data_IF_644742311329
#
_entry.id   IF_644742311329
#
_cell.length_a   1.000
_cell.length_b   1.000
_cell.length_c   1.000
_cell.angle_alpha   90.00
_cell.angle_beta   90.00
_cell.angle_gamma   90.00
#
_symmetry.space_group_name_H-M   'P 1'
#
loop_
_entity.id
_entity.type
_entity.pdbx_description
1 polymer ?
#
# COMPACT_ATOMS: atom_id res chain seq x y z
N UNK A 1 39.48 3.54 -6.30
CA UNK A 1 38.07 3.84 -6.89
C UNK A 1 38.12 5.20 -6.91
N UNK A 2 37.34 5.46 -7.98
CA UNK A 2 37.00 7.06 -8.26
C UNK A 2 36.32 7.54 -7.51
N UNK A 3 36.43 8.41 -7.04
CA UNK A 3 35.45 9.45 -6.12
C UNK A 3 33.96 9.44 -6.84
N UNK A 4 33.82 9.51 -8.02
CA UNK A 4 32.22 9.30 -9.03
C UNK A 4 32.47 8.28 -8.24
N UNK A 5 32.57 7.17 -8.45
CA UNK A 5 31.80 6.05 -7.99
C UNK A 5 31.45 5.44 -7.00
N UNK A 6 31.91 5.72 -5.96
CA UNK A 6 31.77 5.92 -4.62
C UNK A 6 30.32 6.26 -4.07
N UNK A 7 30.48 8.31 -4.69
CA UNK A 7 28.82 9.03 -4.97
C UNK A 7 27.92 8.29 -5.73
N UNK A 8 28.48 8.07 -6.73
CA UNK A 8 27.17 6.96 -7.57
C UNK A 8 26.63 5.79 -6.87
N UNK A 9 27.43 5.23 -6.13
CA UNK A 9 26.98 3.73 -5.33
C UNK A 9 25.90 4.50 -3.75
N UNK A 10 26.12 5.39 -3.35
CA UNK A 10 25.75 5.89 -1.83
C UNK A 10 24.26 6.62 -2.83
N UNK A 11 24.31 7.46 -3.68
CA UNK A 11 23.16 8.24 -3.69
C UNK A 11 22.60 6.40 -4.38
N UNK A 12 22.52 5.48 -4.95
CA UNK A 12 21.94 4.38 -5.14
C UNK A 12 21.47 3.19 -4.19
N UNK A 13 22.47 3.33 -3.30
CA UNK A 13 21.98 2.83 -1.63
C UNK A 13 21.32 3.66 -1.07
N UNK A 14 21.08 5.43 -1.08
CA UNK A 14 19.88 5.68 0.05
C UNK A 14 19.12 5.75 -0.69
N UNK A 15 18.69 5.85 -2.19
CA UNK A 15 17.27 5.60 -2.80
C UNK A 15 16.55 3.87 -2.74
N UNK A 16 17.61 3.15 -2.72
CA UNK A 16 17.11 1.25 -2.68
C UNK A 16 16.83 1.84 -0.87
N UNK A 17 17.22 2.03 0.08
CA UNK A 17 16.89 2.18 1.45
C UNK A 17 15.42 2.72 1.65
N UNK A 18 15.42 3.80 1.22
CA UNK A 18 14.04 4.76 0.57
C UNK A 18 12.66 4.28 0.00
N UNK A 19 13.02 3.77 -0.86
CA UNK A 19 12.14 2.51 -1.34
C UNK A 19 11.63 1.50 -0.94
N UNK A 20 12.35 0.69 -0.33
CA UNK A 20 12.23 -0.24 0.69
C UNK A 20 11.52 -0.05 1.46
N UNK A 21 12.11 0.91 2.41
CA UNK A 21 11.17 1.71 3.41
C UNK A 21 9.60 2.07 3.24
N UNK A 22 9.07 2.66 2.04
CA UNK A 22 8.19 2.94 1.43
C UNK A 22 7.42 1.34 0.77
N UNK A 23 8.13 1.03 0.64
CA UNK A 23 7.33 -0.61 0.30
C UNK A 23 6.87 -1.62 1.53
N UNK A 24 7.72 -1.87 2.91
CA UNK A 24 7.23 -1.59 3.86
C UNK A 24 6.13 -0.74 4.65
N UNK A 25 6.28 0.11 4.53
CA UNK A 25 4.98 1.27 5.12
C UNK A 25 3.89 1.02 4.50
N UNK A 26 4.13 0.64 3.17
CA UNK A 26 2.38 0.23 2.02
C UNK A 26 2.07 -1.01 2.48
N UNK A 27 2.89 -1.93 2.70
CA UNK A 27 2.67 -3.58 2.85
C UNK A 27 2.03 -3.64 4.95
N UNK A 28 2.35 -2.43 5.51
CA UNK A 28 2.07 -2.08 6.66
C UNK A 28 0.36 -1.68 7.39
N UNK A 29 0.02 -0.75 6.18
CA UNK A 29 -1.25 -0.49 5.85
C UNK A 29 -0.91 1.19 6.52
N UNK A 30 0.25 1.49 6.74
CA UNK A 30 0.64 2.84 7.16
C UNK A 30 0.56 3.80 6.03
N UNK A 31 -0.01 3.44 5.19
CA UNK A 31 -0.12 4.71 3.82
C UNK A 31 -1.71 4.57 3.75
N UNK A 32 -2.62 5.23 4.53
CA UNK A 32 -4.08 4.95 4.90
C UNK A 32 -4.71 6.16 3.65
N UNK A 33 -4.24 7.14 3.66
CA UNK A 33 -4.34 8.22 3.27
C UNK A 33 -4.07 8.01 1.79
N UNK A 34 -5.17 7.90 0.85
CA UNK A 34 -4.97 8.39 -0.63
C UNK A 34 -4.14 9.74 -1.45
N UNK A 35 -4.30 10.40 -0.69
CA UNK A 35 -3.80 12.05 -0.58
C UNK A 35 -2.43 11.71 -0.58
N UNK A 36 -1.68 11.02 0.38
CA UNK A 36 -1.03 11.39 1.19
C UNK A 36 0.35 9.97 -0.20
N UNK A 37 -0.40 9.16 -0.42
CA UNK A 37 -0.34 8.03 -1.50
C UNK A 37 0.23 8.78 -2.88
N UNK A 38 -0.31 9.78 -3.76
CA UNK A 38 -0.36 10.78 -4.34
C UNK A 38 0.77 10.89 -4.44
N UNK A 39 0.68 12.04 -3.23
CA UNK A 39 1.90 13.01 -3.25
C UNK A 39 3.17 11.89 -3.10
N UNK A 40 3.49 10.90 -2.34
CA UNK A 40 4.54 10.13 -2.49
C UNK A 40 4.91 9.34 -3.62
N UNK A 41 4.08 9.24 -4.45
CA UNK A 41 3.92 8.42 -5.74
C UNK A 41 5.10 9.85 -6.86
N UNK A 42 3.98 10.71 -6.38
CA UNK A 42 5.01 11.82 -7.43
C UNK A 42 6.46 12.46 -7.02
N UNK A 43 6.63 12.18 -5.70
CA UNK A 43 8.17 12.11 -4.91
C UNK A 43 9.31 10.43 -5.69
N UNK A 44 8.47 9.44 -5.82
CA UNK A 44 9.24 8.70 -6.84
C UNK A 44 9.16 8.94 -7.99
N UNK A 45 8.10 9.53 -8.53
CA UNK A 45 8.38 10.18 -9.99
C UNK A 45 9.61 10.93 -10.16
N UNK A 46 9.90 11.83 -9.39
CA UNK A 46 11.03 12.59 -8.85
C UNK A 46 12.23 11.96 -8.55
N UNK A 47 12.53 10.87 -7.91
CA UNK A 47 13.54 10.60 -7.58
C UNK A 47 14.03 9.48 -8.83
N UNK A 48 13.00 8.61 -9.72
CA UNK A 48 13.41 8.30 -10.88
C UNK A 48 14.11 8.56 -11.50
N UNK A 49 13.83 10.21 -12.19
CA UNK A 49 14.39 10.99 -12.77
C UNK A 49 15.43 11.21 -12.50
N UNK A 50 16.11 11.51 -11.05
CA UNK A 50 17.52 11.74 -10.73
C UNK A 50 18.21 10.35 -10.90
N UNK A 51 17.16 9.08 -10.97
CA UNK A 51 18.18 7.97 -11.20
C UNK A 51 18.53 7.94 -12.36
N UNK A 52 17.73 8.54 -13.32
CA UNK A 52 17.69 8.26 -14.71
C UNK A 52 18.98 8.09 -15.46
N UNK A 53 20.32 8.49 -15.28
CA UNK A 53 21.48 8.88 -15.51
C UNK A 53 22.12 7.60 -15.05
N UNK A 54 22.01 6.96 -14.08
CA UNK A 54 22.66 5.79 -13.32
C UNK A 54 21.81 4.40 -14.46
N UNK A 55 21.11 4.22 -14.59
CA UNK A 55 20.04 3.22 -14.99
C UNK A 55 21.09 3.14 -15.98
N UNK A 56 21.82 3.28 -17.15
CA UNK A 56 22.57 2.76 -18.35
C UNK A 56 23.94 2.40 -18.22
N UNK A 57 24.83 2.71 -16.49
CA UNK A 57 25.73 2.17 -16.24
C UNK A 57 26.01 1.50 -15.09
N UNK A 58 24.99 1.40 -14.28
CA UNK A 58 24.48 0.09 -13.05
C UNK A 58 23.20 -0.44 -13.26
N UNK A 59 23.60 -1.55 -13.30
CA UNK A 59 22.37 -3.04 -13.61
C UNK A 59 21.55 -2.53 -11.99
N UNK A 60 22.03 -2.08 -10.97
CA UNK A 60 21.45 -1.88 -9.64
C UNK A 60 20.52 -0.83 -10.08
N UNK A 61 20.99 0.44 -10.51
CA UNK A 61 20.28 1.69 -10.71
C UNK A 61 18.34 1.04 -11.39
N UNK A 62 18.90 0.04 -12.66
CA UNK A 62 18.07 -0.25 -13.29
C UNK A 62 16.87 -0.59 -12.68
N UNK A 63 17.31 -2.00 -11.67
CA UNK A 63 16.26 -2.38 -11.45
C UNK A 63 15.79 -1.58 -10.15
N UNK A 64 16.19 -0.97 -9.38
CA UNK A 64 15.82 -0.11 -8.68
C UNK A 64 14.81 0.86 -9.50
N UNK A 65 14.94 1.58 -10.73
CA UNK A 65 13.90 2.50 -10.95
C UNK A 65 12.77 1.60 -11.61
N UNK A 66 13.16 -0.01 -11.76
CA UNK A 66 11.42 -0.24 -12.26
C UNK A 66 10.67 -1.10 -10.78
N UNK A 67 12.02 -1.35 -9.75
CA UNK A 67 10.72 -1.52 -8.19
C UNK A 67 10.03 -0.11 -8.22
N UNK A 68 10.91 0.84 -8.08
CA UNK A 68 9.95 2.39 -8.10
C UNK A 68 8.91 2.07 -8.86
N UNK A 69 8.61 1.63 -10.40
CA UNK A 69 7.88 1.77 -11.21
C UNK A 69 6.25 1.01 -10.48
N UNK A 70 6.77 -0.14 -10.23
CA UNK A 70 5.71 -1.15 -9.41
C UNK A 70 5.57 -0.10 -8.10
N UNK A 71 5.95 0.03 -7.39
CA UNK A 71 5.50 0.44 -6.27
C UNK A 71 4.56 2.34 -6.53
N UNK A 72 4.95 2.69 -7.24
CA UNK A 72 4.09 3.63 -7.57
C UNK A 72 2.83 3.21 -8.35
N UNK A 73 2.87 1.98 -9.02
CA UNK A 73 1.66 1.43 -9.45
C UNK A 73 0.64 0.99 -8.59
N UNK A 74 1.31 0.65 -7.24
CA UNK A 74 0.75 0.02 -5.84
C UNK A 74 0.22 1.23 -4.63
N UNK A 75 0.85 2.19 -5.14
CA UNK A 75 0.48 3.16 -4.57
C UNK A 75 -1.06 3.96 -4.86
N UNK A 76 -0.78 4.05 -6.01
CA UNK A 76 -1.91 4.39 -6.52
C UNK A 76 -3.10 3.70 -6.70
N UNK A 77 -2.85 1.86 -6.52
CA UNK A 77 -4.15 1.29 -6.71
C UNK A 77 -4.94 1.10 -5.52
N UNK A 78 -6.10 1.21 -6.00
CA UNK A 78 -7.52 1.51 -4.85
C UNK A 78 -7.97 0.27 -4.32
N UNK A 79 -7.22 -1.27 -4.80
CA UNK A 79 -7.65 -2.48 -4.63
C UNK A 79 -8.05 -2.49 -3.47
N UNK A 80 -6.52 -2.07 -2.26
CA UNK A 80 -6.53 -2.53 -0.68
C UNK A 80 -7.33 -1.34 -0.08
N UNK A 81 -7.87 -0.45 -0.80
CA UNK A 81 -8.99 0.11 -0.27
C UNK A 81 -10.36 -0.50 -0.10
N UNK A 82 -10.74 -0.82 -1.14
CA UNK A 82 -12.05 -1.66 -1.86
C UNK A 82 -11.97 -2.50 -1.22
N UNK A 83 -10.84 -3.53 -0.76
CA UNK A 83 -10.79 -4.71 0.07
C UNK A 83 -11.30 -4.44 1.68
N UNK A 84 -10.63 -3.46 1.84
CA UNK A 84 -10.90 -3.19 3.56
C UNK A 84 -12.08 -2.48 3.49
N UNK A 85 -12.95 -1.74 2.72
CA UNK A 85 -14.38 -1.41 2.39
C UNK A 85 -15.35 -2.52 2.21
N UNK A 86 -14.54 -3.70 1.89
CA UNK A 86 -15.59 -4.81 1.62
C UNK A 86 -16.01 -5.31 2.62
N UNK A 87 -14.77 -6.00 3.70
CA UNK A 87 -14.54 -6.56 4.48
C UNK A 87 -14.92 -6.07 5.97
N UNK A 88 -15.59 -4.30 5.76
CA UNK A 88 -16.13 -3.85 7.12
C UNK A 88 -17.70 -3.52 6.48
N UNK A 89 -18.20 -4.01 4.92
CA UNK A 89 -19.54 -4.31 4.85
C UNK A 89 -20.12 -5.70 5.10
N UNK A 90 -19.14 -6.39 4.96
CA UNK A 90 -19.27 -8.06 5.52
C UNK A 90 -19.33 -8.10 7.12
N UNK A 91 -18.83 -7.61 7.83
CA UNK A 91 -19.17 -7.70 9.53
C UNK A 91 -20.09 -6.81 9.95
N UNK A 92 -20.25 -5.86 9.02
CA UNK A 92 -21.75 -5.10 9.13
C UNK A 92 -22.61 -5.86 8.87
N UNK A 93 -23.22 -6.43 7.64
CA UNK A 93 -24.04 -7.85 7.49
C UNK A 93 -24.29 -9.39 8.67
N UNK A 94 -23.21 -8.90 8.61
CA UNK A 94 -22.72 -10.57 10.06
C UNK A 94 -24.09 -9.68 11.17
N UNK A 95 -23.58 -8.40 11.39
CA UNK A 95 -23.83 -7.93 12.86
C UNK A 95 -25.47 -8.00 12.68
N UNK A 96 -26.00 -7.25 11.40
CA UNK A 96 -27.58 -6.75 11.54
C UNK A 96 -28.45 -8.87 11.18
N UNK A 97 -27.67 -9.37 10.78
CA UNK A 97 -28.32 -10.80 10.58
C UNK A 97 -28.34 -11.66 11.81
N UNK A 98 -26.93 -11.32 12.73
CA UNK A 98 -27.55 -11.71 14.41
C UNK A 98 -28.37 -10.62 15.52
N UNK A 99 -28.36 -9.67 14.82
CA UNK A 99 -29.74 -8.82 15.30
C UNK A 99 -30.86 -9.04 15.27
N UNK A 100 -30.51 -9.89 13.57
CA UNK A 100 -32.71 -9.85 13.45
C UNK A 100 -32.58 -11.56 13.91
N UNK A 101 -31.76 -12.45 13.58
CA UNK A 101 -31.97 -13.60 14.36
C UNK A 101 -32.17 -14.11 16.00
N UNK A 102 -31.83 -12.92 16.76
CA UNK A 102 -32.12 -13.13 18.25
C UNK A 102 -33.50 -12.62 18.24
N UNK A 103 -34.08 -11.34 17.49
CA UNK A 103 -35.13 -10.89 17.39
C UNK A 103 -36.66 -11.61 17.11
N UNK A 104 -36.36 -12.72 16.28
CA UNK A 104 -36.52 -13.74 15.66
C UNK A 104 -37.17 -15.06 16.55
N UNK A 105 -35.82 -15.13 17.38
CA UNK A 105 -35.82 -16.24 18.35
C UNK A 105 -36.87 -16.03 19.70
N UNK A 106 -37.11 -14.10 19.79
CA UNK A 106 -37.46 -13.87 21.36
C UNK A 106 -38.56 -13.66 21.34
N UNK A 107 -39.50 -13.37 20.17
CA UNK A 107 -40.88 -13.74 19.49
C UNK A 107 -41.82 -15.13 19.62
N UNK A 108 -40.65 -16.03 18.78
CA UNK A 108 -41.14 -17.41 18.81
C UNK A 108 -41.23 -18.22 20.48
N UNK A 109 -39.96 -17.84 21.45
CA UNK A 109 -40.46 -17.97 22.49
C UNK A 109 -41.76 -17.21 23.47
N UNK A 110 -42.48 -16.59 22.74
CA UNK A 110 -43.67 -15.61 23.62
C UNK A 110 -44.77 -16.32 23.43
N UNK A 111 -44.89 -16.55 22.04
CA UNK A 111 -46.13 -17.23 21.59
C UNK A 111 -46.06 -18.92 21.50
N UNK A 112 -45.14 -19.52 22.34
CA UNK A 112 -45.32 -20.56 22.77
C UNK A 112 -45.20 -20.84 24.13
N UNK A 113 -45.69 -19.75 24.85
CA UNK A 113 -45.89 -19.68 26.00
C UNK A 113 -47.28 -19.03 26.96
N UNK A 114 -48.03 -18.76 25.48
CA UNK A 114 -49.42 -18.69 25.88
C UNK A 114 -50.06 -19.66 25.35
#
# INVERSE_FOLDING_TARGET
MKQEDILHSDVINYFTGEFAALEERLKAGRLEDYRERVLVSRKIAEAVHLLAPYVRSDPRARHLVKSAETLKKDLLSVKSIIEKQLMQQKDQQSLLQAIVSKRKRARQSDEAAG
#
